data_IF_007164819418
#
_entry.id   IF_007164819418
#
_cell.length_a   1.000
_cell.length_b   1.000
_cell.length_c   1.000
_cell.angle_alpha   90.00
_cell.angle_beta   90.00
_cell.angle_gamma   90.00
#
_symmetry.space_group_name_H-M   'P 1'
#
loop_
_entity.id
_entity.type
_entity.pdbx_description
1 polymer ?
#
# COMPACT_ATOMS: atom_id res chain seq x y z
N UNK A 1 -42.74 26.78 22.78
CA UNK A 1 -41.43 26.18 23.68
C UNK A 1 -40.05 25.93 22.36
N UNK A 2 -39.38 26.41 22.32
CA UNK A 2 -38.30 25.92 21.38
C UNK A 2 -37.62 24.83 21.46
N UNK A 3 -37.50 23.44 20.69
CA UNK A 3 -36.83 22.23 20.71
C UNK A 3 -35.73 22.52 19.99
N UNK A 4 -34.34 22.46 20.74
CA UNK A 4 -33.69 22.17 20.23
C UNK A 4 -33.14 20.92 20.64
N UNK A 5 -32.83 20.29 19.21
CA UNK A 5 -32.42 18.50 20.00
C UNK A 5 -30.79 18.99 20.42
N UNK A 6 -30.50 17.85 21.44
CA UNK A 6 -28.94 17.75 21.79
C UNK A 6 -27.97 17.24 20.97
N UNK A 7 -26.99 17.80 19.99
CA UNK A 7 -25.92 17.07 19.40
C UNK A 7 -25.45 15.97 20.06
N UNK A 8 -25.21 14.68 19.35
CA UNK A 8 -24.61 13.68 20.20
C UNK A 8 -23.16 13.53 18.84
N UNK A 9 -21.86 13.85 19.57
CA UNK A 9 -20.82 13.43 18.60
C UNK A 9 -20.90 11.60 17.85
N UNK A 10 -20.24 11.76 16.85
CA UNK A 10 -19.95 10.61 16.76
C UNK A 10 -19.11 9.83 17.22
N UNK A 11 -19.49 8.39 17.84
CA UNK A 11 -18.97 7.42 18.35
C UNK A 11 -19.02 5.75 18.20
N UNK A 12 -18.22 5.11 18.07
CA UNK A 12 -18.04 4.05 18.20
C UNK A 12 -17.42 3.23 19.34
N UNK A 13 -17.43 2.13 19.93
CA UNK A 13 -16.99 1.52 20.78
C UNK A 13 -16.10 0.45 20.35
N UNK A 14 -15.02 -0.25 20.53
CA UNK A 14 -14.22 -0.80 20.07
C UNK A 14 -14.93 -2.08 19.65
N UNK A 15 -16.36 -2.23 20.33
CA UNK A 15 -16.65 -4.11 19.97
C UNK A 15 -18.01 -3.38 18.67
N UNK A 16 -18.16 -2.79 18.81
CA UNK A 16 -19.54 -1.80 17.63
C UNK A 16 -18.61 -1.25 16.32
N UNK A 17 -17.02 -1.35 16.41
CA UNK A 17 -16.02 -1.00 15.16
C UNK A 17 -15.90 -2.08 14.62
N UNK A 18 -15.65 -3.27 15.46
CA UNK A 18 -15.07 -4.42 15.08
C UNK A 18 -16.61 -4.79 14.31
N UNK A 19 -17.53 -4.97 14.93
CA UNK A 19 -18.75 -5.45 14.15
C UNK A 19 -19.35 -5.12 13.33
N UNK A 20 -18.85 -3.61 13.07
CA UNK A 20 -18.73 -3.11 11.53
C UNK A 20 -18.09 -3.20 10.63
N UNK A 21 -16.62 -3.49 10.99
CA UNK A 21 -15.28 -3.81 10.41
C UNK A 21 -15.90 -5.31 9.60
N UNK A 22 -16.44 -6.13 10.60
CA UNK A 22 -16.73 -7.67 9.85
C UNK A 22 -18.08 -7.71 9.27
N UNK A 23 -18.95 -6.40 9.82
CA UNK A 23 -20.23 -6.49 8.48
C UNK A 23 -19.62 -5.83 7.12
N UNK A 24 -18.91 -4.61 7.02
CA UNK A 24 -18.26 -4.32 5.67
C UNK A 24 -17.52 -5.40 5.18
N UNK A 25 -16.57 -6.05 5.80
CA UNK A 25 -15.74 -7.12 5.37
C UNK A 25 -15.87 -8.69 4.49
N UNK A 26 -17.81 -9.07 5.43
CA UNK A 26 -18.43 -10.21 5.20
C UNK A 26 -19.19 -9.82 3.56
N UNK A 27 -18.78 -8.78 2.91
CA UNK A 27 -19.48 -8.93 1.42
C UNK A 27 -18.94 -10.11 0.66
N UNK A 28 -19.92 -10.70 0.09
CA UNK A 28 -18.71 -11.90 -0.86
C UNK A 28 -17.57 -11.34 -1.54
N UNK A 29 -17.66 -10.17 -1.88
CA UNK A 29 -16.55 -9.88 -2.85
C UNK A 29 -15.17 -9.67 -1.83
N UNK A 30 -15.60 -9.73 -0.74
CA UNK A 30 -14.01 -9.53 0.05
C UNK A 30 -13.06 -11.13 0.64
N UNK A 31 -14.02 -11.98 0.94
CA UNK A 31 -13.75 -12.95 0.88
C UNK A 31 -12.50 -13.74 0.11
N UNK A 32 -11.59 -14.45 0.78
CA UNK A 32 -10.21 -15.29 0.31
C UNK A 32 -10.69 -15.49 -0.93
N UNK A 33 -9.69 -15.49 -2.34
CA UNK A 33 -9.41 -15.78 -3.05
C UNK A 33 -8.83 -17.38 -3.35
N UNK A 34 -10.00 -18.21 -4.15
CA UNK A 34 -9.21 -19.60 -4.90
C UNK A 34 -8.30 -19.71 -5.51
N UNK A 35 -7.86 -18.76 -6.05
CA UNK A 35 -6.21 -17.83 -6.92
C UNK A 35 -5.56 -16.90 -6.15
N UNK A 36 -4.66 -17.14 -6.73
CA UNK A 36 -3.53 -16.41 -6.28
C UNK A 36 -3.75 -14.38 -6.80
N UNK A 37 -4.35 -14.30 -8.02
CA UNK A 37 -4.58 -13.22 -8.50
C UNK A 37 -6.05 -13.38 -9.08
N UNK A 38 -6.34 -11.89 -9.43
CA UNK A 38 -7.89 -11.67 -9.75
C UNK A 38 -8.34 -11.21 -11.06
N UNK A 39 -9.14 -12.71 -11.82
CA UNK A 39 -8.98 -12.04 -13.33
C UNK A 39 -9.60 -11.18 -13.65
N UNK A 40 -9.32 -10.04 -14.33
CA UNK A 40 -10.26 -9.32 -14.81
C UNK A 40 -11.54 -8.47 -13.85
N UNK A 41 -11.60 -8.91 -12.57
CA UNK A 41 -12.37 -7.97 -11.79
C UNK A 41 -12.18 -7.21 -10.83
N UNK A 42 -11.96 -5.92 -11.35
CA UNK A 42 -12.09 -4.85 -10.16
C UNK A 42 -12.38 -4.54 -9.05
N UNK A 43 -13.96 -5.39 -8.80
CA UNK A 43 -14.98 -5.24 -8.00
C UNK A 43 -14.63 -6.12 -6.85
N UNK A 44 -13.62 -6.98 -6.95
CA UNK A 44 -12.77 -8.63 -5.67
C UNK A 44 -11.39 -7.83 -4.93
N UNK A 45 -11.54 -8.14 -3.77
CA UNK A 45 -10.24 -7.48 -2.99
C UNK A 45 -10.45 -8.06 -1.34
N UNK A 46 -9.36 -9.50 -1.65
CA UNK A 46 -9.33 -10.17 -0.60
C UNK A 46 -9.08 -9.29 0.71
N UNK A 47 -9.90 -9.76 1.91
CA UNK A 47 -9.64 -8.58 3.16
C UNK A 47 -9.72 -9.76 4.24
N UNK A 48 -9.59 -11.37 3.90
CA UNK A 48 -9.35 -11.72 4.95
C UNK A 48 -10.37 -11.99 6.52
N UNK A 49 -12.05 -11.67 5.64
CA UNK A 49 -12.54 -11.29 7.23
C UNK A 49 -12.68 -11.88 8.79
N UNK A 50 -12.31 -13.59 8.40
CA UNK A 50 -12.23 -14.15 9.58
C UNK A 50 -11.42 -14.18 10.48
N UNK A 51 -10.15 -13.33 10.14
CA UNK A 51 -8.92 -12.83 11.19
C UNK A 51 -9.67 -11.01 11.70
N UNK A 52 -10.52 -10.32 11.45
CA UNK A 52 -11.03 -8.96 11.47
C UNK A 52 -11.51 -9.11 12.58
N UNK A 53 -12.20 -10.09 13.35
CA UNK A 53 -12.59 -10.50 14.54
C UNK A 53 -11.78 -10.54 16.07
N UNK A 54 -10.43 -10.77 15.65
CA UNK A 54 -9.39 -10.38 16.72
C UNK A 54 -8.32 -9.24 16.91
N UNK A 55 -9.15 -8.56 15.41
CA UNK A 55 -8.14 -7.44 15.76
C UNK A 55 -8.75 -5.81 16.28
N UNK A 56 -8.18 -5.12 16.67
CA UNK A 56 -8.15 -3.76 17.28
C UNK A 56 -8.35 -2.59 17.09
N UNK A 57 -8.79 -2.09 16.15
CA UNK A 57 -8.86 -0.92 15.61
C UNK A 57 -8.96 0.70 16.02
N UNK A 58 -9.73 0.07 17.21
CA UNK A 58 -9.29 1.62 18.45
C UNK A 58 -7.99 1.85 18.44
N UNK A 59 -6.79 1.06 18.39
CA UNK A 59 -5.35 1.50 19.28
C UNK A 59 -5.06 2.11 17.84
N UNK A 60 -4.13 3.47 18.14
CA UNK A 60 -3.28 4.19 17.30
C UNK A 60 -1.79 2.59 17.28
N UNK A 61 -1.67 2.94 16.02
CA UNK A 61 -0.31 2.19 15.45
C UNK A 61 0.72 3.00 16.03
N UNK A 62 1.95 2.34 16.19
CA UNK A 62 3.49 3.32 16.63
C UNK A 62 4.29 2.56 15.06
N UNK A 63 5.42 3.46 15.23
CA UNK A 63 5.66 3.58 13.37
C UNK A 63 6.70 1.85 13.77
N UNK A 64 7.21 1.22 14.80
CA UNK A 64 7.34 0.08 15.00
C UNK A 64 6.30 -1.18 14.56
N UNK A 65 4.83 -0.64 14.70
CA UNK A 65 4.27 -1.67 14.75
C UNK A 65 3.29 -1.46 13.19
N UNK A 66 3.68 -0.50 12.30
CA UNK A 66 2.87 0.27 11.12
C UNK A 66 3.06 -1.45 9.53
N UNK A 67 3.95 -2.21 9.69
CA UNK A 67 4.07 -2.92 8.88
C UNK A 67 3.65 -4.81 9.83
N UNK A 68 3.12 -4.16 10.62
CA UNK A 68 2.02 -5.81 12.04
C UNK A 68 0.87 -5.85 10.84
N UNK A 69 0.58 -7.06 10.88
CA UNK A 69 -0.78 -7.36 10.19
C UNK A 69 -1.88 -6.21 10.50
N UNK A 70 -2.38 -6.00 11.26
CA UNK A 70 -3.45 -5.06 12.18
C UNK A 70 -3.14 -4.20 11.15
N UNK A 71 -2.51 -3.16 10.48
CA UNK A 71 -1.81 -2.35 9.53
C UNK A 71 -2.19 -2.85 8.22
N UNK A 72 -1.55 -3.92 7.84
CA UNK A 72 -1.68 -4.50 6.63
C UNK A 72 -3.33 -4.52 6.49
N UNK A 73 -4.07 -5.32 7.21
CA UNK A 73 -5.66 -5.33 7.54
C UNK A 73 -6.22 -4.55 7.39
N UNK A 74 -5.83 -2.72 7.99
CA UNK A 74 -6.74 -1.46 7.82
C UNK A 74 -6.14 -1.00 6.89
N UNK A 75 -5.25 -1.29 5.74
CA UNK A 75 -4.89 -1.10 4.79
C UNK A 75 -5.94 -1.27 3.44
N UNK A 76 -6.02 -2.64 3.69
CA UNK A 76 -6.40 -3.36 2.47
C UNK A 76 -8.11 -2.85 2.30
N UNK A 77 -8.62 -2.26 3.82
CA UNK A 77 -9.95 -1.96 3.92
C UNK A 77 -10.01 -0.82 3.67
N UNK A 78 -8.91 0.32 3.90
CA UNK A 78 -9.04 1.60 3.36
C UNK A 78 -8.83 1.60 1.95
N UNK A 79 -8.18 0.74 1.57
CA UNK A 79 -7.90 1.10 -0.24
C UNK A 79 -9.26 0.72 -0.35
N UNK A 80 -10.19 -0.46 -0.06
CA UNK A 80 -11.67 -0.82 -0.67
C UNK A 80 -12.37 0.00 -0.76
N UNK A 81 -12.39 1.29 0.63
CA UNK A 81 -13.39 2.13 0.92
C UNK A 81 -13.01 3.43 0.17
N UNK A 82 -11.88 3.86 -0.07
CA UNK A 82 -11.49 4.93 -1.00
C UNK A 82 -11.79 5.22 -2.37
N UNK A 83 -11.57 3.34 -2.93
CA UNK A 83 -11.94 3.04 -4.19
C UNK A 83 -13.59 3.09 -4.54
N UNK A 84 -14.34 2.93 -3.66
CA UNK A 84 -15.88 2.74 -3.81
C UNK A 84 -15.97 4.13 -3.90
N UNK A 85 -15.16 5.19 -4.06
CA UNK A 85 -15.86 6.58 -4.95
C UNK A 85 -15.30 6.56 -6.86
N UNK A 86 -14.08 5.73 -7.01
CA UNK A 86 -13.61 5.43 -8.37
C UNK A 86 -14.12 5.10 -9.32
N UNK A 87 -13.95 5.03 -10.36
CA UNK A 87 -15.29 4.08 -11.35
C UNK A 87 -13.84 3.42 -11.96
N UNK A 88 -14.73 1.98 -11.82
CA UNK A 88 -13.56 0.79 -11.86
C UNK A 88 -14.30 -0.28 -13.30
N UNK A 89 -14.31 -0.37 -14.97
CA UNK A 89 -14.61 -1.86 -15.58
C UNK A 89 -13.67 -2.24 -15.66
N UNK A 90 -13.74 -3.55 -15.99
CA UNK A 90 -13.56 -4.76 -16.42
C UNK A 90 -13.00 -4.54 -17.83
N UNK A 91 -11.59 -4.88 -18.15
CA UNK A 91 -11.55 -5.02 -19.63
C UNK A 91 -11.97 -5.93 -20.39
N UNK A 92 -12.42 -7.16 -19.53
CA UNK A 92 -13.31 -7.67 -20.71
C UNK A 92 -14.74 -8.58 -19.86
N UNK A 93 -15.76 -8.83 -20.35
CA UNK A 93 -16.64 -9.34 -19.64
C UNK A 93 -17.29 -9.11 -18.83
N UNK A 94 -17.85 -7.50 -18.73
CA UNK A 94 -19.03 -6.68 -18.00
C UNK A 94 -20.47 -7.66 -17.45
N UNK A 95 -20.58 -8.09 -18.84
CA UNK A 95 -22.08 -8.67 -18.43
C UNK A 95 -22.23 -9.67 -17.25
N UNK A 96 -20.83 -10.30 -17.10
CA UNK A 96 -21.06 -11.76 -16.13
C UNK A 96 -20.66 -11.08 -14.66
N UNK A 97 -19.67 -10.07 -14.43
CA UNK A 97 -19.47 -9.08 -13.70
C UNK A 97 -20.12 -8.30 -13.11
N UNK A 98 -21.13 -8.11 -13.82
CA UNK A 98 -22.61 -6.72 -13.38
C UNK A 98 -23.23 -6.91 -12.03
N UNK A 99 -23.27 -8.58 -11.39
CA UNK A 99 -23.68 -8.37 -9.93
C UNK A 99 -22.47 -7.69 -9.48
N UNK A 100 -21.03 -8.34 -9.13
CA UNK A 100 -19.96 -7.81 -8.58
C UNK A 100 -20.38 -6.12 -8.38
N UNK A 101 -20.02 -5.90 -9.49
CA UNK A 101 -20.36 -4.26 -9.62
C UNK A 101 -21.26 -3.28 -9.08
N UNK A 102 -22.56 -3.97 -8.89
CA UNK A 102 -23.33 -3.79 -8.47
C UNK A 102 -23.87 -3.78 -6.75
N UNK A 103 -22.90 -4.71 -6.42
CA UNK A 103 -22.34 -5.19 -5.19
C UNK A 103 -21.11 -4.06 -4.49
N UNK A 104 -20.36 -4.18 -5.42
CA UNK A 104 -19.36 -2.72 -5.22
C UNK A 104 -19.88 -1.37 -4.79
N UNK A 105 -20.52 -1.17 -6.06
CA UNK A 105 -21.14 0.37 -5.78
C UNK A 105 -22.36 0.08 -5.56
N UNK A 106 -22.91 -0.67 -4.41
CA UNK A 106 -24.17 -0.53 -3.43
C UNK A 106 -24.33 0.80 -2.54
N UNK A 107 -25.26 1.44 -2.11
CA UNK A 107 -25.32 2.22 -0.76
C UNK A 107 -24.82 1.53 0.49
N UNK A 108 -25.09 0.23 0.37
CA UNK A 108 -24.68 -0.97 2.00
C UNK A 108 -23.15 -0.21 1.66
N UNK A 109 -22.62 -1.02 0.58
CA UNK A 109 -21.17 -1.18 0.74
C UNK A 109 -20.51 0.13 1.21
N UNK A 110 -20.82 1.08 0.08
CA UNK A 110 -20.13 2.43 0.83
C UNK A 110 -20.67 3.25 2.27
N UNK A 111 -22.02 3.02 2.92
CA UNK A 111 -22.58 3.29 4.03
C UNK A 111 -21.68 2.56 5.20
N UNK A 112 -21.42 0.95 4.99
CA UNK A 112 -20.61 0.43 5.99
C UNK A 112 -19.25 0.92 6.35
N UNK A 113 -18.33 0.85 4.76
CA UNK A 113 -16.81 1.38 4.77
C UNK A 113 -16.70 2.77 5.44
N UNK A 114 -17.84 3.77 4.73
CA UNK A 114 -18.01 5.36 5.42
C UNK A 114 -18.08 5.29 6.98
N UNK A 115 -18.68 4.08 7.86
CA UNK A 115 -18.71 4.62 9.19
C UNK A 115 -17.42 3.89 10.03
N UNK A 116 -17.09 2.96 9.23
CA UNK A 116 -15.30 2.74 10.37
C UNK A 116 -14.56 3.47 9.40
N UNK A 117 -14.39 3.96 8.68
CA UNK A 117 -13.08 4.79 7.95
C UNK A 117 -12.57 5.78 9.02
N UNK A 118 -13.23 6.89 10.01
CA UNK A 118 -12.23 7.50 10.76
C UNK A 118 -11.44 7.30 12.01
N UNK A 119 -12.22 5.56 12.46
CA UNK A 119 -11.72 4.95 13.27
C UNK A 119 -9.97 4.18 12.51
N UNK A 120 -9.85 3.42 11.18
CA UNK A 120 -9.29 3.08 10.16
C UNK A 120 -8.11 4.35 9.94
N UNK A 121 -8.46 5.46 9.57
CA UNK A 121 -7.09 6.35 9.57
C UNK A 121 -6.62 6.65 10.88
N UNK A 122 -7.56 6.69 11.55
CA UNK A 122 -6.72 6.72 13.06
C UNK A 122 -5.69 5.76 13.15
N UNK A 123 -6.08 4.48 13.30
CA UNK A 123 -5.48 3.38 13.42
C UNK A 123 -4.32 3.86 12.28
N UNK A 124 -4.41 4.04 10.99
CA UNK A 124 -3.31 3.52 10.27
C UNK A 124 -2.26 5.25 10.27
N UNK A 125 -2.83 6.35 10.46
CA UNK A 125 -1.82 7.31 10.43
C UNK A 125 -1.41 8.09 11.58
N UNK A 126 -2.25 7.59 12.60
CA UNK A 126 -1.95 7.87 14.01
C UNK A 126 -0.50 8.64 14.24
N UNK A 127 0.17 7.31 13.78
CA UNK A 127 1.61 7.49 14.21
C UNK A 127 2.46 8.83 13.60
N UNK A 128 1.97 9.15 12.64
CA UNK A 128 2.38 10.08 12.62
C UNK A 128 2.62 11.72 13.25
N UNK A 129 1.34 11.92 14.32
CA UNK A 129 1.61 12.51 15.45
C UNK A 129 2.41 12.59 16.34
N UNK A 130 3.43 11.39 16.42
CA UNK A 130 4.69 11.28 17.36
C UNK A 130 5.89 11.31 16.31
N UNK A 131 5.72 11.46 14.95
CA UNK A 131 7.14 11.09 13.96
C UNK A 131 7.33 12.78 13.71
N UNK A 132 6.28 13.68 13.38
CA UNK A 132 6.37 14.88 12.93
C UNK A 132 6.15 15.86 13.68
N UNK A 133 6.74 16.60 14.10
CA UNK A 133 7.39 17.89 14.94
C UNK A 133 7.75 19.30 13.79
N UNK A 134 6.27 19.98 14.13
CA UNK A 134 6.13 21.42 12.97
C UNK A 134 6.76 22.26 14.44
N UNK A 135 7.74 22.62 14.61
CA UNK A 135 8.10 23.56 15.55
C UNK A 135 8.21 25.30 15.23
N UNK A 136 7.91 25.66 16.34
CA UNK A 136 8.73 27.42 15.55
C UNK A 136 7.39 27.95 14.99
N UNK A 137 8.03 29.32 14.71
CA UNK A 137 7.00 30.15 13.64
C UNK A 137 7.36 30.46 12.56
N UNK A 138 6.68 30.11 11.70
CA UNK A 138 6.38 30.13 10.67
C UNK A 138 5.70 30.89 9.79
N UNK A 139 6.45 31.54 8.88
CA UNK A 139 6.35 32.72 8.06
C UNK A 139 6.58 32.29 6.43
N UNK A 140 5.68 33.03 5.71
CA UNK A 140 5.61 32.84 4.17
C UNK A 140 7.23 32.70 3.63
N UNK A 141 7.97 33.86 4.39
CA UNK A 141 9.21 33.17 3.82
C UNK A 141 10.04 32.16 4.20
N UNK A 142 9.98 31.72 5.48
CA UNK A 142 10.61 30.78 6.15
C UNK A 142 10.05 29.63 5.33
N UNK A 143 8.54 29.36 5.00
CA UNK A 143 8.17 28.23 4.39
C UNK A 143 8.88 27.93 2.76
N UNK A 144 8.92 28.94 2.05
CA UNK A 144 9.11 29.18 0.93
C UNK A 144 11.02 28.91 0.96
N UNK A 145 11.59 29.23 1.78
CA UNK A 145 12.95 28.55 2.51
C UNK A 145 13.11 27.31 2.16
N UNK A 146 12.40 26.47 3.18
CA UNK A 146 12.39 25.21 3.68
C UNK A 146 11.77 24.36 2.06
N UNK A 147 10.88 24.55 1.60
CA UNK A 147 10.58 24.46 0.66
C UNK A 147 11.71 24.03 -0.80
N UNK A 148 12.11 25.41 -0.72
CA UNK A 148 13.26 25.67 -2.18
C UNK A 148 15.00 24.66 -1.34
N UNK A 149 14.61 24.15 -0.44
CA UNK A 149 16.12 23.63 0.70
C UNK A 149 15.88 22.09 -0.47
N UNK A 150 15.01 21.64 -0.38
CA UNK A 150 14.68 20.09 -1.25
C UNK A 150 15.11 20.46 -2.42
N UNK A 151 15.31 21.63 -2.96
CA UNK A 151 15.34 21.46 -4.46
C UNK A 151 17.00 21.46 -4.60
N UNK A 152 18.03 21.59 -3.99
CA UNK A 152 19.41 21.74 -3.06
C UNK A 152 19.83 20.19 -2.49
N UNK A 153 19.00 18.99 -2.24
CA UNK A 153 19.30 17.44 -1.96
C UNK A 153 19.42 17.10 -3.19
N UNK A 154 20.79 16.65 -3.17
CA UNK A 154 21.43 15.45 -4.12
C UNK A 154 20.80 13.96 -4.18
N UNK A 155 20.16 13.27 -5.55
CA UNK A 155 19.22 12.48 -5.42
C UNK A 155 20.45 11.26 -5.22
N UNK A 156 20.14 10.28 -4.24
CA UNK A 156 20.44 9.27 -4.04
C UNK A 156 19.66 7.91 -4.62
N UNK A 157 20.49 7.38 -5.05
CA UNK A 157 19.22 5.63 -5.13
C UNK A 157 18.78 5.36 -4.04
N UNK A 158 17.76 4.84 -3.92
CA UNK A 158 16.42 4.34 -2.87
C UNK A 158 17.40 2.89 -2.82
N UNK A 159 16.42 2.64 -1.41
CA UNK A 159 16.64 0.77 -0.88
C UNK A 159 16.31 0.26 -1.86
N UNK A 160 14.74 0.69 -2.04
CA UNK A 160 14.05 -0.14 -2.79
C UNK A 160 15.21 -0.53 -4.42
N UNK A 161 15.98 0.86 -5.22
CA UNK A 161 16.42 0.53 -6.23
C UNK A 161 17.37 -0.73 -6.04
N UNK A 162 18.64 0.01 -4.80
CA UNK A 162 19.28 -0.70 -4.72
C UNK A 162 19.05 -2.44 -4.34
N UNK A 163 18.12 -3.11 -3.80
CA UNK A 163 17.66 -4.20 -3.51
C UNK A 163 17.55 -4.70 -4.79
N UNK A 164 16.85 -4.42 -6.10
CA UNK A 164 16.56 -4.44 -7.41
C UNK A 164 17.73 -5.01 -7.90
N UNK A 165 18.90 -3.90 -7.50
CA UNK A 165 20.17 -4.15 -8.60
C UNK A 165 20.72 -5.31 -7.87
N UNK A 166 21.18 -5.26 -6.71
CA UNK A 166 21.58 -6.79 -5.65
C UNK A 166 20.60 -8.01 -5.75
N UNK A 167 19.73 -7.74 -6.75
CA UNK A 167 18.57 -9.06 -5.95
C UNK A 167 19.51 -10.43 -6.54
N UNK A 168 19.08 -11.42 -6.45
CA UNK A 168 19.10 -13.02 -6.95
C UNK A 168 18.26 -12.69 -8.40
N UNK A 169 17.43 -12.29 -8.29
CA UNK A 169 16.84 -12.10 -9.73
C UNK A 169 15.96 -10.99 -10.02
N UNK A 170 16.44 -9.37 -10.59
CA UNK A 170 16.57 -8.56 -10.38
C UNK A 170 15.46 -8.27 -11.18
N UNK A 171 15.00 -9.15 -12.51
CA UNK A 171 13.65 -8.79 -13.47
C UNK A 171 12.02 -9.15 -12.09
N UNK A 172 12.66 -10.30 -11.02
CA UNK A 172 11.63 -10.43 -10.71
C UNK A 172 11.14 -9.56 -9.50
N UNK A 173 12.67 -8.78 -9.11
CA UNK A 173 12.47 -7.54 -7.91
C UNK A 173 11.46 -6.64 -8.97
N UNK A 174 11.73 -6.51 -9.56
CA UNK A 174 11.46 -5.00 -10.84
C UNK A 174 9.92 -4.88 -10.86
N UNK A 175 9.29 -6.30 -11.32
CA UNK A 175 8.06 -6.48 -11.00
C UNK A 175 7.14 -6.33 -10.03
N UNK A 176 8.22 -7.32 -8.97
CA UNK A 176 7.03 -6.27 -7.84
C UNK A 176 7.09 -5.42 -7.54
N UNK A 177 8.51 -4.54 -8.19
CA UNK A 177 8.26 -2.93 -7.48
C UNK A 177 7.31 -2.69 -8.94
N UNK A 178 6.54 -2.77 -9.78
CA UNK A 178 5.94 -2.15 -10.70
C UNK A 178 4.69 -2.27 -10.11
N UNK A 179 4.43 -3.82 -9.72
CA UNK A 179 3.05 -4.29 -8.79
C UNK A 179 2.78 -3.00 -7.61
N UNK A 180 3.37 -2.16 -6.94
CA UNK A 180 3.26 -1.27 -5.89
C UNK A 180 2.55 -0.50 -6.45
N UNK A 181 3.11 0.11 -7.50
CA UNK A 181 2.61 1.18 -7.91
C UNK A 181 0.86 1.29 -8.79
N UNK A 182 0.50 -0.02 -8.77
CA UNK A 182 -0.81 -0.36 -9.85
C UNK A 182 -1.66 0.40 -8.93
N UNK A 183 -1.84 0.65 -7.17
CA UNK A 183 -3.15 0.89 -6.82
C UNK A 183 -3.04 3.24 -7.27
N UNK A 184 -1.94 3.52 -7.49
CA UNK A 184 -1.65 4.73 -7.83
C UNK A 184 -1.85 5.00 -9.49
N UNK A 185 -0.59 4.41 -9.75
CA UNK A 185 -0.70 5.00 -11.43
C UNK A 185 -1.65 4.57 -12.26
N UNK A 186 -1.86 3.18 -11.71
CA UNK A 186 -2.85 3.16 -12.98
C UNK A 186 -4.62 4.18 -12.70
N UNK A 187 -5.04 4.34 -11.61
CA UNK A 187 -6.09 5.49 -10.54
C UNK A 187 -5.31 6.74 -10.71
N UNK A 188 -4.22 6.92 -11.57
CA UNK A 188 -2.99 8.37 -11.46
C UNK A 188 -3.99 9.71 -11.40
N UNK A 189 -3.87 10.57 -10.57
CA UNK A 189 -4.17 12.00 -10.14
C UNK A 189 -5.72 11.72 -9.31
N UNK A 190 -6.46 10.60 -9.45
CA UNK A 190 -7.86 10.23 -8.98
C UNK A 190 -7.64 10.65 -7.50
N UNK A 191 -6.76 10.98 -6.24
CA UNK A 191 -6.93 11.34 -5.15
C UNK A 191 -6.37 13.02 -5.58
N UNK A 192 -5.91 12.98 -6.27
CA UNK A 192 -5.75 14.83 -6.53
C UNK A 192 -7.08 15.42 -7.21
N UNK A 193 -8.07 14.75 -7.73
CA UNK A 193 -9.22 15.70 -8.40
C UNK A 193 -10.29 15.53 -7.42
N UNK A 194 -10.13 15.07 -5.91
CA UNK A 194 -10.90 15.32 -4.59
C UNK A 194 -10.62 16.94 -4.27
N UNK A 195 -10.12 17.52 -5.03
CA UNK A 195 -9.32 18.94 -4.00
C UNK A 195 -9.88 20.04 -5.39
N UNK A 196 -10.55 19.67 -6.49
CA UNK A 196 -10.46 20.45 -7.66
C UNK A 196 -12.45 20.42 -7.08
N UNK A 197 -13.22 19.81 -6.50
CA UNK A 197 -14.02 19.74 -6.39
C UNK A 197 -15.21 21.01 -5.10
N UNK A 198 -15.36 21.66 -5.55
CA UNK A 198 -16.24 22.94 -4.61
C UNK A 198 -16.03 23.99 -5.70
N UNK A 199 -15.53 25.18 -4.56
CA UNK A 199 -15.80 26.66 -5.59
C UNK A 199 -15.03 27.33 -4.13
N UNK A 200 -13.37 27.21 -4.43
CA UNK A 200 -12.38 28.33 -3.63
C UNK A 200 -11.58 28.77 -5.12
N UNK A 201 -10.55 30.07 -4.26
CA UNK A 201 -9.92 30.72 -5.51
C UNK A 201 -9.19 30.19 -6.16
N UNK A 202 -8.70 31.52 -7.08
CA UNK A 202 -7.94 30.92 -8.41
C UNK A 202 -7.09 29.74 -8.48
N UNK A 203 -6.79 29.15 -7.46
CA UNK A 203 -5.85 27.99 -7.12
C UNK A 203 -6.21 26.93 -7.47
N UNK A 204 -7.67 26.77 -6.93
CA UNK A 204 -8.38 26.18 -7.78
C UNK A 204 -8.56 25.13 -8.81
N UNK A 205 -8.12 26.30 -10.26
CA UNK A 205 -7.80 26.42 -12.10
C UNK A 205 -6.30 25.56 -11.61
N UNK A 206 -5.58 26.35 -10.85
CA UNK A 206 -4.14 26.30 -11.10
C UNK A 206 -4.01 24.56 -10.66
N UNK A 207 -4.70 23.92 -9.87
CA UNK A 207 -4.60 22.27 -9.63
C UNK A 207 -5.03 21.85 -10.55
N UNK A 208 -6.40 22.04 -11.21
CA UNK A 208 -6.73 21.50 -12.25
C UNK A 208 -5.77 21.25 -13.29
N UNK A 209 -5.17 22.39 -13.59
CA UNK A 209 -4.17 22.30 -14.67
C UNK A 209 -2.82 21.09 -14.75
N UNK A 210 -2.75 21.04 -13.47
CA UNK A 210 -1.92 19.29 -12.96
C UNK A 210 -2.51 18.31 -13.52
N UNK A 211 -3.71 18.41 -13.32
CA UNK A 211 -4.73 17.17 -13.38
C UNK A 211 -5.05 16.79 -14.65
N UNK A 212 -4.97 18.18 -15.65
CA UNK A 212 -5.23 17.86 -16.94
C UNK A 212 -3.80 17.55 -17.71
N UNK A 213 -2.60 17.68 -17.10
CA UNK A 213 -1.37 17.05 -17.59
C UNK A 213 -1.81 15.77 -17.14
N UNK A 214 -1.96 15.01 -16.07
CA UNK A 214 -2.03 13.77 -15.28
C UNK A 214 -3.26 12.97 -16.32
N UNK A 215 -4.20 13.71 -16.71
CA UNK A 215 -5.15 13.02 -18.09
C UNK A 215 -4.93 13.18 -19.30
N UNK A 216 -3.63 13.09 -19.47
CA UNK A 216 -2.80 13.34 -20.67
C UNK A 216 -3.88 14.37 -21.47
N UNK A 217 -4.28 15.46 -21.68
CA UNK A 217 -4.96 16.70 -21.89
C UNK A 217 -6.49 16.13 -22.09
N UNK A 218 -6.47 14.98 -21.62
CA UNK A 218 -8.06 14.36 -21.92
C UNK A 218 -7.65 13.52 -22.95
N UNK A 219 -6.75 13.21 -23.81
CA UNK A 219 -6.29 11.92 -24.69
C UNK A 219 -5.79 10.85 -24.04
N UNK A 220 -6.83 9.63 -24.35
CA UNK A 220 -6.46 8.32 -23.79
C UNK A 220 -4.81 7.76 -24.13
N UNK A 221 -4.79 7.86 -25.26
CA UNK A 221 -3.24 7.35 -25.55
C UNK A 221 -1.97 7.70 -24.73
N UNK A 222 -2.28 9.61 -24.34
CA UNK A 222 -1.31 9.84 -23.65
C UNK A 222 -1.61 10.03 -22.29
N UNK A 223 -2.85 9.35 -21.99
CA UNK A 223 -2.85 9.61 -20.06
C UNK A 223 -2.22 8.51 -20.13
N UNK A 224 -1.48 9.54 -18.48
CA UNK A 224 -0.16 8.82 -17.51
C UNK A 224 -0.52 7.32 -16.86
N UNK A 225 -2.01 7.16 -16.75
CA UNK A 225 -2.45 5.46 -16.23
C UNK A 225 -2.18 5.07 -17.89
N UNK A 226 -2.41 5.15 -19.30
CA UNK A 226 -2.22 4.45 -20.53
C UNK A 226 -0.95 4.46 -20.42
N UNK A 227 0.28 5.27 -20.08
CA UNK A 227 1.22 5.31 -20.41
C UNK A 227 1.87 4.29 -19.76
N UNK A 228 1.49 3.75 -18.43
CA UNK A 228 1.91 2.77 -17.40
C UNK A 228 1.40 1.06 -17.59
N UNK A 229 -0.21 1.04 -18.18
CA UNK A 229 -0.17 -0.14 -18.90
C UNK A 229 0.78 -0.44 -19.93
N UNK A 230 1.22 0.78 -20.44
CA UNK A 230 2.00 -0.40 -21.31
C UNK A 230 3.70 -0.80 -20.90
N UNK A 231 4.09 0.07 -19.93
CA UNK A 231 5.13 -0.72 -18.51
C UNK A 231 5.05 -1.59 -18.46
N UNK A 232 3.79 -1.81 -17.74
CA UNK A 232 3.33 -3.30 -16.71
C UNK A 232 3.29 -4.15 -18.46
N UNK A 233 3.21 -4.08 -19.41
CA UNK A 233 2.69 -4.94 -20.49
C UNK A 233 3.95 -5.32 -20.55
N UNK A 234 4.42 -4.43 -21.36
CA UNK A 234 5.89 -4.71 -21.66
C UNK A 234 7.06 -5.65 -21.40
N UNK A 235 6.55 -5.84 -19.86
CA UNK A 235 7.48 -6.54 -18.85
C UNK A 235 6.38 -8.05 -18.69
N UNK A 236 5.64 -8.02 -19.05
CA UNK A 236 4.61 -9.30 -19.02
C UNK A 236 3.75 -9.55 -17.61
N UNK A 237 3.60 -7.70 -17.21
CA UNK A 237 2.33 -8.03 -15.82
C UNK A 237 1.34 -7.60 -17.12
N UNK A 238 0.18 -8.11 -16.01
CA UNK A 238 -1.09 -7.81 -16.49
C UNK A 238 -1.58 -6.16 -15.79
N UNK A 239 -2.27 -5.80 -16.69
CA UNK A 239 -3.20 -4.32 -16.31
C UNK A 239 -4.12 -3.92 -16.01
N UNK A 240 -5.03 -5.36 -15.69
CA UNK A 240 -6.51 -4.65 -14.30
C UNK A 240 -6.22 -4.97 -13.46
N UNK A 241 -6.88 -4.13 -13.22
CA UNK A 241 -7.14 -3.91 -11.29
C UNK A 241 -8.10 -4.77 -10.94
N UNK A 242 -7.89 -5.51 -9.37
CA UNK A 242 -6.31 -5.41 -8.76
C UNK A 242 -5.91 -7.11 -9.16
N UNK A 243 -5.41 -7.26 -10.63
CA UNK A 243 -4.67 -8.65 -10.46
C UNK A 243 -3.86 -8.84 -9.59
N UNK A 244 -2.84 -8.50 -9.16
CA UNK A 244 -1.82 -8.44 -7.97
C UNK A 244 -2.15 -8.08 -6.57
N UNK A 245 -3.46 -8.10 -5.96
CA UNK A 245 -4.23 -7.67 -4.62
C UNK A 245 -3.18 -8.51 -3.95
N UNK A 246 -3.52 -9.23 -3.80
CA UNK A 246 -2.34 -10.39 -2.81
C UNK A 246 -0.85 -10.29 -2.75
N UNK A 247 -0.28 -9.07 -3.48
CA UNK A 247 1.37 -9.07 -3.90
C UNK A 247 1.32 -7.50 -3.20
N UNK A 248 0.06 -6.56 -3.11
CA UNK A 248 0.81 -5.41 -2.35
C UNK A 248 1.01 -5.07 -1.26
N UNK A 249 2.27 -4.64 -1.15
CA UNK A 249 2.71 -4.53 0.76
C UNK A 249 1.95 -3.40 1.00
N UNK A 250 1.95 -3.19 2.47
CA UNK A 250 1.30 -2.98 3.41
C UNK A 250 1.75 -1.43 3.25
N UNK A 251 2.57 -0.90 3.17
CA UNK A 251 3.42 0.69 3.01
C UNK A 251 3.34 0.92 2.00
N UNK A 252 3.05 -0.27 0.68
CA UNK A 252 2.47 0.67 -0.22
C UNK A 252 0.75 0.79 -0.11
N UNK A 253 0.24 0.31 0.16
CA UNK A 253 -0.83 0.84 0.40
C UNK A 253 -1.20 2.18 0.89
N UNK A 254 -0.31 1.91 1.94
CA UNK A 254 -0.17 3.01 3.10
C UNK A 254 -0.11 4.19 2.35
N UNK A 255 0.73 4.53 1.57
CA UNK A 255 1.28 5.42 0.70
C UNK A 255 0.09 6.06 -0.02
N UNK A 256 -0.38 5.15 -1.22
CA UNK A 256 -0.91 5.17 -1.75
C UNK A 256 -2.89 6.10 -1.01
N UNK A 257 -3.31 5.39 0.09
CA UNK A 257 -4.43 5.32 1.27
C UNK A 257 -4.22 7.18 1.49
N UNK A 258 -3.00 7.56 1.93
CA UNK A 258 -2.68 8.55 2.70
C UNK A 258 -2.88 9.58 1.08
N UNK A 259 -2.93 9.95 0.25
CA UNK A 259 -3.61 11.06 -0.36
C UNK A 259 -4.57 10.50 -0.82
N UNK A 260 -5.71 9.54 -0.42
CA UNK A 260 -7.13 9.70 -0.34
C UNK A 260 -7.73 10.20 0.97
N UNK A 261 -6.88 10.05 1.99
CA UNK A 261 -7.03 10.23 3.27
C UNK A 261 -7.14 11.58 2.88
N UNK A 262 -6.33 12.38 2.67
CA UNK A 262 -5.73 13.80 2.49
C UNK A 262 -6.83 14.40 1.33
N UNK A 263 -7.15 13.80 0.36
CA UNK A 263 -7.98 14.53 -0.80
C UNK A 263 -9.75 14.53 -0.46
N UNK A 264 -9.99 13.48 0.37
CA UNK A 264 -11.36 13.14 1.02
C UNK A 264 -11.77 14.01 2.55
N UNK A 265 -10.58 14.29 2.88
CA UNK A 265 -10.43 14.99 4.14
C UNK A 265 -10.43 16.39 4.03
N UNK A 266 -11.32 17.40 3.51
CA UNK A 266 -10.50 18.65 3.38
C UNK A 266 -10.23 19.83 4.62
N UNK A 267 -10.28 19.17 5.63
CA UNK A 267 -9.90 19.95 6.56
C UNK A 267 -8.44 19.31 6.20
N UNK A 268 -7.53 18.68 5.53
CA UNK A 268 -6.18 18.39 5.19
C UNK A 268 -5.50 18.76 4.35
N UNK A 269 -6.69 19.60 3.50
CA UNK A 269 -6.43 20.49 2.21
C UNK A 269 -5.08 20.55 1.91
N UNK A 270 -4.23 21.59 3.05
CA UNK A 270 -3.71 22.29 3.59
C UNK A 270 -2.35 21.32 3.42
N UNK A 271 -2.02 20.26 4.21
CA UNK A 271 -1.45 18.82 4.32
C UNK A 271 -1.00 18.13 2.95
N UNK A 272 -2.10 18.11 2.04
CA UNK A 272 -2.07 17.77 0.54
C UNK A 272 -1.28 18.44 -0.11
N UNK A 273 -1.45 19.81 -0.09
CA UNK A 273 -0.32 20.87 -0.68
C UNK A 273 1.10 20.73 -0.60
N UNK A 274 1.29 20.05 0.61
CA UNK A 274 2.80 20.04 1.27
C UNK A 274 3.50 18.36 0.59
N UNK A 275 2.60 17.43 0.80
CA UNK A 275 2.77 16.73 0.12
C UNK A 275 3.08 15.85 -0.86
N UNK A 276 2.07 17.38 -1.80
CA UNK A 276 2.46 17.09 -3.21
C UNK A 276 3.22 17.87 -3.48
N UNK A 277 4.15 19.21 -2.74
CA UNK A 277 5.09 19.26 -3.74
C UNK A 277 6.40 18.79 -3.05
N UNK A 278 6.24 17.53 -2.20
CA UNK A 278 7.05 17.17 -2.14
C UNK A 278 7.43 15.93 -2.70
N UNK A 279 5.86 15.59 -3.96
CA UNK A 279 6.30 14.66 -4.87
C UNK A 279 6.77 14.99 -6.25
N UNK A 280 6.12 16.48 -6.28
CA UNK A 280 6.53 16.77 -7.94
C UNK A 280 7.38 17.31 -7.63
N UNK A 281 8.37 18.14 -6.21
CA UNK A 281 9.60 18.19 -6.57
C UNK A 281 10.70 16.74 -7.21
N UNK A 282 10.52 15.70 -6.36
CA UNK A 282 11.27 14.62 -6.36
C UNK A 282 11.01 13.70 -7.85
N UNK A 283 9.73 13.98 -8.17
CA UNK A 283 9.15 12.97 -9.38
C UNK A 283 9.97 12.80 -10.37
N UNK A 284 10.53 14.46 -10.81
CA UNK A 284 11.62 14.20 -12.05
C UNK A 284 12.90 13.28 -12.11
N UNK A 285 13.74 13.04 -10.40
CA UNK A 285 14.67 12.21 -10.29
C UNK A 285 14.13 10.76 -10.22
N UNK A 286 13.43 10.46 -9.51
CA UNK A 286 12.76 9.45 -9.32
C UNK A 286 12.38 8.51 -10.75
N UNK A 287 11.35 9.19 -11.60
CA UNK A 287 11.21 8.94 -13.11
C UNK A 287 12.28 8.62 -14.20
N UNK A 288 13.37 9.74 -13.81
CA UNK A 288 14.80 8.97 -14.01
C UNK A 288 15.44 8.29 -13.78
N UNK A 289 15.46 7.74 -12.67
CA UNK A 289 16.32 6.30 -12.38
C UNK A 289 15.25 5.25 -12.52
N UNK A 290 13.69 5.80 -12.26
CA UNK A 290 13.38 4.20 -12.67
C UNK A 290 13.29 4.05 -14.34
N UNK A 291 13.22 4.91 -15.18
CA UNK A 291 13.72 4.44 -16.68
C UNK A 291 14.85 3.71 -16.58
N UNK A 292 16.03 4.37 -16.17
CA UNK A 292 17.19 3.84 -16.38
C UNK A 292 17.05 2.12 -15.45
N UNK A 293 16.64 2.19 -14.17
CA UNK A 293 16.77 0.90 -13.52
C UNK A 293 15.89 -0.01 -14.76
N UNK A 294 15.11 0.14 -15.00
CA UNK A 294 13.86 -0.55 -16.04
C UNK A 294 14.41 -0.97 -16.97
N UNK A 295 15.47 -0.02 -17.72
CA UNK A 295 15.99 -0.27 -19.14
C UNK A 295 17.65 -1.25 -18.58
N UNK A 296 18.10 -1.13 -17.93
CA UNK A 296 19.22 -1.88 -17.39
C UNK A 296 18.76 -3.26 -16.89
N UNK A 297 17.77 -3.73 -16.42
CA UNK A 297 17.24 -4.79 -15.75
C UNK A 297 16.67 -5.57 -17.43
N UNK A 298 15.82 -4.64 -17.82
CA UNK A 298 14.54 -5.45 -18.89
C UNK A 298 15.42 -4.83 -20.44
N UNK A 299 15.96 -4.29 -20.67
CA UNK A 299 16.55 -4.01 -22.16
C UNK A 299 15.78 -2.90 -22.83
N UNK A 300 15.65 -3.35 -23.68
CA UNK A 300 14.87 -2.40 -24.91
C UNK A 300 13.51 -2.73 -25.14
N UNK A 301 13.24 -4.46 -24.04
CA UNK A 301 12.01 -4.59 -23.80
C UNK A 301 11.36 -3.69 -23.24
N UNK A 302 11.77 -3.09 -22.21
CA UNK A 302 10.58 -2.21 -21.40
C UNK A 302 10.53 -0.68 -21.92
N UNK A 303 9.06 -0.71 -21.80
CA UNK A 303 8.81 0.58 -22.33
C UNK A 303 8.62 1.60 -20.77
N UNK A 304 9.46 2.85 -20.96
CA UNK A 304 9.73 3.58 -19.90
C UNK A 304 9.49 5.03 -20.39
N UNK A 305 8.48 4.76 -20.91
CA UNK A 305 7.57 6.35 -21.79
C UNK A 305 6.94 6.69 -20.70
N UNK A 306 6.23 5.92 -19.54
CA UNK A 306 5.17 6.73 -18.37
C UNK A 306 6.63 7.84 -17.54
N UNK A 307 7.60 7.12 -17.10
CA UNK A 307 8.91 7.85 -16.48
C UNK A 307 9.66 8.52 -17.21
N UNK A 308 10.22 9.13 -18.25
CA UNK A 308 10.24 9.83 -19.42
C UNK A 308 9.54 11.11 -19.75
N UNK A 309 8.51 10.76 -19.67
CA UNK A 309 7.01 11.69 -20.13
C UNK A 309 6.85 12.87 -18.89
N UNK A 310 6.99 12.33 -17.31
CA UNK A 310 7.53 13.22 -16.17
C UNK A 310 8.89 13.71 -15.68
N UNK A 311 9.92 13.43 -16.67
CA UNK A 311 11.17 14.01 -16.54
C UNK A 311 11.02 15.16 -17.56
N UNK A 312 9.98 15.45 -18.65
CA UNK A 312 9.87 16.47 -19.32
C UNK A 312 9.01 17.04 -19.06
N UNK A 313 7.92 16.49 -18.33
CA UNK A 313 6.90 17.50 -17.46
C UNK A 313 7.08 18.29 -16.58
N UNK A 314 7.68 17.17 -15.26
CA UNK A 314 7.34 18.07 -13.67
C UNK A 314 8.36 19.04 -13.53
N UNK A 315 9.58 19.44 -14.55
CA UNK A 315 10.45 20.75 -14.23
C UNK A 315 9.56 21.76 -14.02
N UNK A 316 8.53 21.48 -14.49
CA UNK A 316 7.20 22.64 -14.46
C UNK A 316 6.30 22.47 -13.01
N UNK A 317 6.12 21.62 -12.61
CA UNK A 317 5.21 21.08 -11.51
C UNK A 317 5.47 21.48 -10.46
N UNK A 318 6.32 20.89 -10.06
CA UNK A 318 7.04 21.42 -8.71
C UNK A 318 7.37 23.27 -8.58
N UNK A 319 7.96 23.63 -9.37
CA UNK A 319 7.45 25.24 -9.40
C UNK A 319 5.92 25.47 -9.37
N UNK A 320 5.24 25.38 -10.71
CA UNK A 320 3.93 25.78 -10.35
C UNK A 320 2.66 24.95 -8.69
N UNK A 321 3.68 23.92 -8.17
CA UNK A 321 2.72 23.87 -6.78
C UNK A 321 3.47 24.86 -6.05
N UNK A 322 4.63 25.17 -5.54
CA UNK A 322 4.99 26.53 -5.25
C UNK A 322 4.56 27.79 -5.19
N UNK A 323 4.72 28.04 -6.66
CA UNK A 323 4.52 29.50 -6.71
C UNK A 323 2.93 29.62 -7.48
N UNK A 324 2.27 28.59 -7.70
CA UNK A 324 0.83 28.83 -8.17
C UNK A 324 -0.26 28.41 -7.25
N UNK A 325 -0.01 27.07 -5.93
CA UNK A 325 -0.66 26.62 -5.24
C UNK A 325 -0.64 27.39 -3.82
N UNK A 326 0.86 26.58 -3.31
CA UNK A 326 1.46 27.00 -1.84
C UNK A 326 1.21 28.42 -1.57
N UNK A 327 1.92 29.45 -2.29
CA UNK A 327 2.42 30.93 -1.76
C UNK A 327 0.95 31.55 -2.15
N UNK A 328 0.02 31.53 -3.09
CA UNK A 328 -1.09 31.70 -3.04
C UNK A 328 -1.65 32.14 -2.01
N UNK A 329 -2.20 30.35 -1.78
CA UNK A 329 -3.24 30.00 -0.76
C UNK A 329 -2.34 30.83 0.78
N UNK A 330 -1.26 30.42 1.07
CA UNK A 330 -0.52 31.34 2.33
C UNK A 330 -1.08 32.63 1.87
N UNK A 331 -0.90 33.27 0.94
CA UNK A 331 -1.17 34.93 0.69
C UNK A 331 -3.64 35.49 1.33
N UNK A 332 -3.83 33.90 0.56
CA UNK A 332 -5.05 34.04 0.93
C UNK A 332 -5.41 33.84 2.25
N UNK A 333 -5.22 33.17 3.10
CA UNK A 333 -5.53 31.93 3.70
C UNK A 333 -4.60 32.50 5.05
N UNK A 334 -3.39 33.04 4.92
CA UNK A 334 -2.54 33.87 6.02
C UNK A 334 -1.45 32.60 6.69
N UNK A 335 -0.48 33.27 7.45
CA UNK A 335 0.22 32.26 7.76
C UNK A 335 -0.35 30.99 8.64
N UNK A 336 -1.27 31.17 9.03
CA UNK A 336 -1.91 29.99 9.88
C UNK A 336 -1.46 28.60 9.36
N UNK A 337 -2.38 28.46 7.70
CA UNK A 337 -1.90 27.39 7.53
C UNK A 337 -0.81 26.53 6.86
N UNK A 338 0.37 27.47 7.26
CA UNK A 338 1.36 26.74 6.98
C UNK A 338 2.05 25.95 7.82
N UNK A 339 1.57 25.69 9.04
CA UNK A 339 2.13 24.30 9.41
C UNK A 339 1.73 23.17 9.37
N UNK A 340 0.41 23.12 8.51
CA UNK A 340 -0.14 21.82 8.01
C UNK A 340 0.40 21.97 6.34
N UNK A 341 1.13 22.49 6.11
CA UNK A 341 1.92 22.35 4.52
C UNK A 341 2.86 21.65 4.90
N UNK A 342 3.49 22.28 6.24
CA UNK A 342 5.15 21.56 6.42
C UNK A 342 4.62 20.06 7.00
N UNK A 343 3.85 19.93 7.65
CA UNK A 343 3.51 18.98 8.15
C UNK A 343 2.56 17.88 7.21
N UNK A 344 2.46 18.40 6.31
CA UNK A 344 1.98 17.39 4.72
C UNK A 344 3.01 16.90 4.51
N UNK A 345 4.29 17.60 4.24
CA UNK A 345 5.42 17.50 3.67
C UNK A 345 6.18 16.26 4.37
N UNK A 346 6.40 16.46 5.70
CA UNK A 346 7.17 15.68 6.60
C UNK A 346 6.58 14.30 6.30
N UNK A 347 5.05 14.32 6.93
CA UNK A 347 4.25 13.26 6.96
C UNK A 347 4.55 12.03 5.85
N UNK A 348 4.64 12.46 4.41
CA UNK A 348 4.71 12.11 3.41
C UNK A 348 6.05 11.71 2.79
N UNK A 349 7.17 12.15 3.85
CA UNK A 349 8.78 11.74 3.52
C UNK A 349 8.56 10.89 4.67
N UNK A 350 8.23 10.62 5.68
CA UNK A 350 8.51 9.52 6.60
C UNK A 350 7.39 8.55 6.04
N UNK A 351 6.41 8.14 5.13
CA UNK A 351 5.73 7.16 4.36
C UNK A 351 6.82 6.91 3.40
N UNK A 352 7.22 7.64 2.69
CA UNK A 352 8.13 7.46 1.42
C UNK A 352 9.05 6.72 2.20
N UNK A 353 9.82 6.68 3.04
CA UNK A 353 11.11 6.38 3.87
C UNK A 353 10.16 4.98 4.34
N UNK A 354 8.97 4.51 4.91
CA UNK A 354 8.76 3.43 5.23
C UNK A 354 8.43 2.19 4.41
N UNK A 355 7.53 2.79 3.28
CA UNK A 355 7.48 1.97 1.87
C UNK A 355 9.32 2.04 1.12
N UNK A 356 9.98 2.45 1.16
CA UNK A 356 11.42 1.81 0.65
C UNK A 356 12.20 0.92 1.65
N UNK A 357 11.93 1.07 3.20
CA UNK A 357 12.48 0.07 3.74
C UNK A 357 11.84 -0.98 3.68
N UNK A 358 10.64 -1.07 3.64
CA UNK A 358 9.56 -2.53 3.32
C UNK A 358 9.60 -3.10 2.50
N UNK A 359 9.84 -2.53 0.84
CA UNK A 359 10.15 -3.24 -0.26
C UNK A 359 11.29 -3.16 -0.31
N UNK A 360 12.48 -3.25 -0.15
CA UNK A 360 13.65 -3.54 0.16
C UNK A 360 13.69 -4.71 1.10
N UNK A 361 13.17 -4.87 2.43
CA UNK A 361 13.20 -5.78 3.23
C UNK A 361 12.26 -7.30 2.45
N UNK A 362 11.28 -6.88 2.33
CA UNK A 362 10.57 -7.34 1.35
C UNK A 362 11.63 -8.42 -0.32
N UNK A 363 11.92 -7.74 -0.66
CA UNK A 363 12.96 -8.38 -1.99
C UNK A 363 14.23 -9.49 -1.27
N UNK A 364 14.72 -8.82 0.09
CA UNK A 364 15.78 -9.59 0.53
C UNK A 364 15.14 -11.14 1.07
N UNK A 365 13.69 -11.02 1.79
CA UNK A 365 13.11 -12.24 2.01
C UNK A 365 12.82 -13.23 1.36
N UNK A 366 12.25 -12.79 -0.25
CA UNK A 366 12.05 -13.59 -1.63
C UNK A 366 13.19 -13.70 -2.06
N UNK A 367 14.56 -13.64 -1.81
CA UNK A 367 15.65 -13.91 -2.69
C UNK A 367 16.33 -14.97 -1.61
N UNK A 368 16.07 -14.72 -0.23
CA UNK A 368 16.22 -15.76 1.05
C UNK A 368 15.00 -17.06 1.11
N UNK A 369 13.99 -16.99 0.10
CA UNK A 369 13.87 -18.33 -0.01
C UNK A 369 14.47 -19.22 0.69
N UNK A 370 15.29 -19.70 -0.06
CA UNK A 370 16.19 -21.17 0.09
C UNK A 370 17.00 -20.85 1.22
N UNK A 371 17.23 -19.84 1.32
CA UNK A 371 18.10 -19.89 2.95
C UNK A 371 17.44 -20.09 4.20
N UNK A 372 15.95 -19.40 3.93
CA UNK A 372 14.89 -19.83 5.33
C UNK A 372 14.60 -20.85 4.82
N UNK A 373 14.23 -21.65 3.66
CA UNK A 373 14.40 -23.03 3.69
C UNK A 373 15.42 -24.07 4.89
N UNK A 374 16.76 -23.82 4.20
CA UNK A 374 17.54 -24.43 5.03
C UNK A 374 17.64 -24.15 6.57
N UNK A 375 17.17 -22.85 6.87
CA UNK A 375 17.45 -22.55 8.37
C UNK A 375 16.21 -23.51 9.08
N UNK A 376 15.52 -23.85 8.37
CA UNK A 376 14.33 -24.77 9.47
C UNK A 376 14.63 -26.02 10.31
N UNK A 377 15.86 -26.42 9.88
CA UNK A 377 16.21 -27.50 10.25
C UNK A 377 16.96 -27.35 11.25
N UNK A 378 17.52 -26.11 11.57
CA UNK A 378 18.18 -26.03 12.76
C UNK A 378 17.28 -25.03 13.88
N UNK A 379 16.39 -24.43 13.68
CA UNK A 379 15.71 -23.98 14.15
C UNK A 379 14.26 -24.77 14.80
N UNK A 380 14.08 -25.85 13.88
CA UNK A 380 13.55 -26.67 14.46
C UNK A 380 13.83 -27.82 15.53
N UNK A 381 15.30 -28.13 15.63
CA UNK A 381 16.24 -28.61 16.50
C UNK A 381 15.94 -28.10 17.79
N UNK A 382 16.79 -26.68 17.79
CA UNK A 382 16.36 -26.13 18.80
C UNK A 382 15.10 -26.00 19.56
N UNK A 383 13.99 -26.03 18.82
CA UNK A 383 12.88 -26.15 19.45
C UNK A 383 12.75 -27.51 20.58
N UNK A 384 13.17 -28.52 19.05
CA UNK A 384 12.47 -29.64 19.89
C UNK A 384 13.68 -30.00 21.38
N UNK A 385 14.53 -28.93 21.37
CA UNK A 385 15.61 -29.22 22.26
C UNK A 385 14.90 -28.15 23.85
N UNK A 386 14.21 -27.62 23.21
CA UNK A 386 13.52 -26.70 24.40
C UNK A 386 13.95 -25.76 24.44
N UNK A 387 14.85 -24.98 23.48
CA UNK A 387 15.52 -23.51 23.47
C UNK A 387 14.40 -22.39 23.31
N UNK A 388 13.56 -22.54 22.63
CA UNK A 388 12.30 -21.67 23.02
C UNK A 388 10.97 -22.41 23.16
N UNK A 389 10.09 -22.05 23.72
CA UNK A 389 8.99 -22.69 24.34
C UNK A 389 7.97 -22.03 23.06
N UNK A 390 7.47 -22.63 21.70
CA UNK A 390 6.73 -21.33 21.03
C UNK A 390 5.62 -22.37 21.04
N UNK A 391 4.48 -21.15 21.22
CA UNK A 391 3.11 -21.84 20.82
C UNK A 391 2.82 -22.34 19.53
N UNK A 392 2.51 -23.39 19.62
CA UNK A 392 2.22 -24.74 18.40
C UNK A 392 1.01 -24.68 17.72
N UNK A 393 0.81 -24.29 16.33
CA UNK A 393 -1.07 -24.68 15.79
C UNK A 393 -0.78 -25.87 15.42
N UNK A 394 -1.41 -26.73 14.83
CA UNK A 394 -1.66 -28.03 14.03
C UNK A 394 -2.68 -27.58 13.10
N UNK A 395 -2.22 -28.05 11.99
CA UNK A 395 -3.33 -27.39 10.55
C UNK A 395 -3.45 -29.27 9.96
N UNK A 396 -4.87 -28.98 9.59
CA UNK A 396 -5.24 -30.03 8.21
C UNK A 396 -5.87 -29.40 7.56
N UNK A 397 -5.29 -29.43 6.56
CA UNK A 397 -5.47 -28.65 4.98
C UNK A 397 -5.95 -29.35 3.64
N UNK A 398 -7.23 -29.34 3.04
CA UNK A 398 -7.41 -29.98 1.52
C UNK A 398 -6.59 -29.06 0.28
N UNK A 399 -6.13 -29.82 -0.59
CA UNK A 399 -5.91 -29.87 -1.87
C UNK A 399 -6.78 -28.55 -1.84
N UNK A 400 -5.52 -27.35 -2.60
CA UNK A 400 -6.31 -26.22 -3.16
C UNK A 400 -6.72 -24.72 -1.74
N UNK A 401 -6.83 -25.69 -1.07
CA UNK A 401 -7.03 -24.65 0.20
C UNK A 401 -6.08 -23.37 -0.15
N UNK A 402 -6.40 -22.10 -0.15
CA UNK A 402 -5.24 -21.50 -0.17
C UNK A 402 -5.12 -19.76 0.91
N UNK A 403 -4.10 -20.30 2.01
CA UNK A 403 -4.30 -19.24 2.73
C UNK A 403 -3.84 -18.10 1.94
N UNK A 404 -4.59 -17.24 2.22
CA UNK A 404 -4.36 -15.60 0.84
C UNK A 404 -3.34 -14.58 1.86
N UNK A 405 -2.49 -14.03 0.94
CA UNK A 405 -1.28 -13.67 1.77
C UNK A 405 -1.63 -12.95 2.87
N UNK A 406 -0.53 -12.70 3.85
CA UNK A 406 -0.60 -12.32 5.22
C UNK A 406 0.38 -11.72 5.55
N UNK A 407 1.23 -11.87 6.81
CA UNK A 407 2.45 -11.55 7.80
C UNK A 407 1.87 -12.10 9.23
N UNK A 408 2.75 -11.60 9.90
CA UNK A 408 2.40 -12.10 11.45
C UNK A 408 3.67 -11.00 12.09
N UNK A 409 3.67 -10.56 13.37
CA UNK A 409 3.97 -9.79 14.39
C UNK A 409 5.14 -9.89 15.01
N UNK A 410 5.50 -11.57 14.61
CA UNK A 410 6.81 -12.24 15.43
C UNK A 410 7.25 -13.00 14.14
N UNK A 411 8.94 -13.45 14.61
CA UNK A 411 8.57 -14.62 13.68
C UNK A 411 8.54 -16.06 13.68
N UNK A 412 7.93 -17.16 12.90
CA UNK A 412 7.28 -18.32 12.66
C UNK A 412 8.32 -19.05 12.22
N UNK A 413 7.74 -20.32 12.49
CA UNK A 413 8.54 -21.59 11.90
C UNK A 413 7.06 -22.31 11.31
N UNK A 414 6.93 -22.77 10.10
CA UNK A 414 6.64 -23.59 9.58
C UNK A 414 6.92 -25.16 9.19
N UNK A 415 6.74 -25.86 9.47
CA UNK A 415 7.15 -27.61 9.45
C UNK A 415 5.98 -28.76 9.15
N UNK A 416 6.58 -28.82 7.78
CA UNK A 416 5.34 -29.80 7.18
C UNK A 416 5.61 -31.19 7.35
N UNK A 417 4.41 -32.11 8.28
CA UNK A 417 4.62 -32.84 9.33
C UNK A 417 4.21 -34.41 7.85
N UNK A 418 3.59 -33.91 7.06
CA UNK A 418 3.37 -34.80 5.69
C UNK A 418 2.04 -34.31 4.36
N UNK A 419 2.30 -34.06 3.12
CA UNK A 419 1.96 -33.82 2.07
C UNK A 419 3.14 -32.98 1.72
N UNK A 420 2.08 -31.86 1.02
CA UNK A 420 3.18 -31.17 0.01
C UNK A 420 2.29 -30.04 -0.50
N UNK A 421 3.16 -28.44 0.24
CA UNK A 421 2.63 -27.43 0.03
C UNK A 421 3.65 -26.39 -0.71
N UNK A 422 2.88 -25.64 -1.51
CA UNK A 422 3.66 -24.20 -2.19
C UNK A 422 3.93 -23.28 -1.15
N UNK A 423 4.54 -22.58 -0.40
CA UNK A 423 5.08 -21.37 0.02
C UNK A 423 4.92 -20.43 -0.61
N UNK A 424 4.42 -19.13 -0.58
CA UNK A 424 4.52 -18.11 -1.35
C UNK A 424 5.28 -16.84 -0.90
N UNK A 425 6.05 -16.52 -1.14
CA UNK A 425 6.94 -15.35 -0.65
C UNK A 425 6.82 -13.72 -1.09
N UNK A 426 6.11 -13.95 -2.35
CA UNK A 426 6.22 -12.78 -3.00
C UNK A 426 5.95 -13.32 -4.29
N UNK A 427 5.20 -12.29 -5.57
CA UNK A 427 4.90 -12.60 -6.72
C UNK A 427 6.32 -13.60 -7.31
N UNK A 428 5.74 -14.37 -8.55
CA UNK A 428 6.90 -15.15 -8.41
C UNK A 428 7.97 -15.69 -7.39
N UNK A 429 7.92 -15.43 -6.68
CA UNK A 429 8.75 -16.25 -5.30
C UNK A 429 8.03 -17.17 -4.67
N UNK A 430 8.30 -18.54 -4.79
CA UNK A 430 8.26 -19.96 -3.94
C UNK A 430 8.77 -20.84 -3.57
N UNK A 431 8.37 -21.66 -2.85
CA UNK A 431 9.13 -23.10 -2.28
C UNK A 431 8.18 -24.06 -2.12
N UNK A 432 8.52 -24.57 -2.57
CA UNK A 432 7.50 -26.22 -2.58
C UNK A 432 8.44 -26.98 -1.50
N UNK A 433 7.83 -27.17 0.20
CA UNK A 433 8.02 -27.85 1.44
C UNK A 433 7.47 -29.49 0.96
N UNK A 434 8.44 -30.10 1.28
CA UNK A 434 7.39 -31.71 1.41
C UNK A 434 7.63 -32.36 2.73
N UNK A 435 7.03 -33.58 2.92
CA UNK A 435 7.04 -33.96 4.49
C UNK A 435 8.33 -34.11 5.21
N UNK A 436 8.73 -33.46 6.37
CA UNK A 436 9.93 -32.85 7.10
C UNK A 436 10.32 -31.65 6.93
N UNK A 437 10.29 -31.48 6.00
CA UNK A 437 10.77 -29.89 5.71
C UNK A 437 10.14 -28.84 5.83
N UNK A 438 10.67 -27.77 5.93
CA UNK A 438 10.05 -25.94 6.25
C UNK A 438 10.73 -25.21 5.87
N UNK A 439 10.05 -23.97 6.75
CA UNK A 439 10.55 -22.82 6.01
C UNK A 439 10.52 -22.05 7.45
N UNK A 440 11.47 -20.39 7.56
CA UNK A 440 11.00 -19.83 8.81
C UNK A 440 10.61 -18.43 7.90
N UNK A 441 9.73 -18.51 8.90
CA UNK A 441 8.87 -17.27 8.35
C UNK A 441 9.29 -15.83 8.99
N UNK A 442 10.16 -14.78 8.65
CA UNK A 442 10.38 -13.44 9.37
C UNK A 442 9.06 -12.62 9.46
N UNK A 443 9.24 -12.05 10.61
CA UNK A 443 8.02 -11.01 11.05
C UNK A 443 7.38 -10.13 10.38
N UNK A 444 6.42 -9.69 9.66
CA UNK A 444 6.14 -8.53 8.92
C UNK A 444 6.53 -8.96 7.55
N UNK A 445 6.98 -10.16 6.70
CA UNK A 445 7.18 -10.44 5.73
C UNK A 445 6.08 -10.74 5.34
N UNK A 446 5.55 -10.60 3.91
CA UNK A 446 4.24 -10.85 2.96
C UNK A 446 4.31 -11.97 2.58
N UNK A 447 3.69 -12.77 2.80
CA UNK A 447 3.42 -14.87 2.33
C UNK A 447 2.31 -15.04 2.52
N UNK A 448 2.20 -16.10 1.72
CA UNK A 448 0.93 -17.11 2.01
C UNK A 448 1.26 -18.85 1.61
N UNK A 449 0.17 -19.27 1.34
CA UNK A 449 0.79 -20.95 1.24
C UNK A 449 -0.75 -21.50 0.10
N UNK A 450 -0.47 -22.29 -0.45
CA UNK A 450 -1.13 -22.91 -1.46
C UNK A 450 -0.89 -25.19 -0.96
N UNK A 451 -2.23 -25.83 -0.62
CA UNK A 451 -1.68 -27.00 -0.74
C UNK A 451 -2.00 -27.86 -1.99
N UNK A 452 -0.83 -28.28 -2.18
CA UNK A 452 -0.53 -29.28 -3.71
C UNK A 452 -0.78 -30.88 -3.51
N UNK A 453 -0.98 -31.13 -2.24
CA UNK A 453 -1.09 -32.59 -1.98
C UNK A 453 -2.91 -32.67 -1.86
N UNK A 454 -3.02 -34.29 -1.59
CA UNK A 454 -4.47 -34.50 -1.07
C UNK A 454 -5.28 -33.54 -0.10
N UNK A 455 -4.04 -33.65 0.76
CA UNK A 455 -4.10 -32.94 2.29
C UNK A 455 -2.50 -33.24 2.50
N UNK A 456 -2.62 -31.86 3.38
CA UNK A 456 -1.06 -31.30 4.27
C UNK A 456 -2.07 -31.10 5.57
N UNK A 457 -0.78 -31.52 6.31
CA UNK A 457 -0.43 -32.05 7.67
C UNK A 457 0.55 -30.97 8.38
N UNK A 458 0.07 -30.00 8.81
CA UNK A 458 1.71 -28.84 8.97
C UNK A 458 1.65 -28.13 10.23
N UNK A 459 2.59 -27.85 10.80
CA UNK A 459 2.88 -26.90 11.74
C UNK A 459 3.47 -25.45 12.29
N UNK A 460 2.81 -24.56 12.47
CA UNK A 460 3.54 -23.41 13.16
C UNK A 460 3.40 -23.36 14.06
N UNK A 461 4.94 -22.50 14.78
CA UNK A 461 5.34 -22.58 15.85
C UNK A 461 5.77 -21.03 15.68
N UNK A 462 5.40 -19.96 16.53
CA UNK A 462 5.32 -18.72 16.87
C UNK A 462 6.44 -18.54 18.10
N UNK A 463 7.58 -18.45 17.24
CA UNK A 463 8.98 -18.62 18.07
C UNK A 463 9.32 -16.80 18.25
N UNK A 464 9.10 -15.82 18.02
CA UNK A 464 9.19 -14.63 18.19
C UNK A 464 10.24 -14.29 17.53
N UNK A 465 11.76 -14.79 17.99
CA UNK A 465 12.97 -14.75 17.39
C UNK A 465 13.24 -16.01 16.85
N UNK A 466 13.41 -16.10 15.75
CA UNK A 466 13.92 -17.80 15.47
C UNK A 466 15.41 -17.49 16.21
N UNK A 467 16.45 -16.67 15.78
CA UNK A 467 17.71 -15.93 16.52
C UNK A 467 18.36 -16.81 17.34
N UNK A 468 16.67 -16.82 18.65
CA UNK A 468 16.87 -17.65 20.04
C UNK A 468 17.04 -19.18 19.95
N UNK A 469 16.17 -19.70 19.19
CA UNK A 469 16.34 -21.39 18.40
C UNK A 469 18.16 -21.82 18.39
N UNK A 470 18.95 -20.65 17.49
CA UNK A 470 19.95 -21.07 17.35
C UNK A 470 21.15 -21.25 17.98
N UNK A 471 20.96 -20.48 19.29
CA UNK A 471 22.12 -19.93 20.05
C UNK A 471 22.04 -21.34 21.20
#
# INVERSE_FOLDING_TARGET
MNFSPVYQPFELSAEQLREAALHFASNPLYLDNEEWENDDNPYRRQLRPQVLQHLDFTKKLSRSEILNYESLAAQRLLTTIYESDLMFLPQSGFGEKYEDFKRFYSSTNRALGEMIRPALERHSFGFLDDEVEVTGKWTRASLEAFLRDLENEQPQPSLAETAIEKSSDPARAARMWLIQFIPDFMSEASPMIRNVMGHYGPVQSDWFKVIIDEYGYGVHDTKHSTLFENTLSSVGLRTDLHHYWQYYLSSSMLLSNYFHYLGKNHELLFRYLGALYYTETTLVDFCRRAANLLTSVFGEEADVTYFTEHVHIDTHHGRMALEKLILPIVDACGEAVIPEIVRGFEEFKVLAQVNDEDFAAQIEWMDGGPTNKALHEPVWEGIQQGRVTAPIADLIEPRGELSNTHCHNGDELCHIVSGTMKFVAGFNSHQILEAGQGTVIRKNRLHGAIIESEECVYQIHSVGDYRACLS
#
